data_IF_939521192633
#
_entry.id   IF_939521192633
#
_cell.length_a   1.000
_cell.length_b   1.000
_cell.length_c   1.000
_cell.angle_alpha   90.00
_cell.angle_beta   90.00
_cell.angle_gamma   90.00
#
_symmetry.space_group_name_H-M   'P 1'
#
loop_
_entity.id
_entity.type
_entity.pdbx_description
1 polymer ?
#
# COMPACT_ATOMS: atom_id res chain seq x y z
N UNK A 1 46.76 47.03 -49.82
CA UNK A 1 47.05 46.13 -48.59
C UNK A 1 46.21 45.42 -48.00
N UNK A 2 45.71 44.00 -47.62
CA UNK A 2 44.49 43.42 -47.49
C UNK A 2 44.16 43.40 -46.24
N UNK A 3 42.50 43.26 -46.12
CA UNK A 3 42.02 43.47 -45.34
C UNK A 3 42.28 42.18 -43.76
N UNK A 4 42.01 41.81 -42.65
CA UNK A 4 42.32 41.29 -41.69
C UNK A 4 40.80 39.98 -42.09
N UNK A 5 40.62 38.91 -42.38
CA UNK A 5 39.56 38.14 -42.59
C UNK A 5 39.05 37.54 -40.76
N UNK A 6 38.64 38.24 -40.28
CA UNK A 6 37.91 37.52 -38.88
C UNK A 6 36.71 36.58 -39.27
N UNK A 7 37.71 35.47 -39.01
CA UNK A 7 36.21 34.38 -39.37
C UNK A 7 35.66 33.97 -38.15
N UNK A 8 33.71 34.62 -38.42
CA UNK A 8 33.18 34.31 -37.26
C UNK A 8 32.57 32.68 -37.50
N UNK A 9 33.05 32.22 -36.31
CA UNK A 9 32.61 30.66 -35.79
C UNK A 9 31.56 30.69 -35.73
N UNK A 10 30.67 30.16 -36.58
CA UNK A 10 28.76 29.96 -36.64
C UNK A 10 28.91 28.77 -36.01
N UNK A 11 28.11 28.87 -34.57
CA UNK A 11 27.75 27.45 -34.18
C UNK A 11 26.93 26.47 -35.12
N UNK A 12 27.41 25.23 -34.88
CA UNK A 12 26.91 24.83 -36.55
C UNK A 12 25.57 24.03 -35.75
N UNK A 13 24.14 24.09 -37.02
CA UNK A 13 22.74 23.85 -37.54
C UNK A 13 22.66 22.64 -36.82
N UNK A 14 23.65 21.54 -36.66
CA UNK A 14 23.63 19.99 -35.86
C UNK A 14 23.66 19.75 -34.49
N UNK A 15 24.56 20.92 -33.77
CA UNK A 15 24.71 21.33 -32.32
C UNK A 15 22.85 21.52 -31.51
N UNK A 16 22.40 22.50 -32.26
CA UNK A 16 20.65 22.55 -31.56
C UNK A 16 19.75 21.21 -31.81
N UNK A 17 20.34 20.90 -32.84
CA UNK A 17 18.97 19.19 -33.02
C UNK A 17 19.84 18.19 -32.39
N UNK A 18 20.72 17.88 -31.82
CA UNK A 18 21.34 17.10 -30.62
C UNK A 18 20.81 17.77 -29.21
N UNK A 19 20.89 18.96 -29.14
CA UNK A 19 20.29 19.30 -27.59
C UNK A 19 18.98 19.21 -27.98
N UNK A 20 18.36 19.38 -28.47
CA UNK A 20 16.58 18.98 -28.60
C UNK A 20 16.27 17.37 -28.86
N UNK A 21 16.89 16.48 -29.25
CA UNK A 21 16.92 15.30 -29.44
C UNK A 21 17.07 14.88 -27.79
N UNK A 22 18.05 15.51 -27.19
CA UNK A 22 18.22 15.08 -25.84
C UNK A 22 17.62 15.65 -24.35
N UNK A 23 17.23 16.43 -25.14
CA UNK A 23 15.96 17.68 -24.00
C UNK A 23 15.11 16.70 -24.16
N UNK A 24 14.60 16.58 -25.16
CA UNK A 24 13.38 15.55 -25.29
C UNK A 24 13.11 13.77 -24.91
N UNK A 25 14.91 13.63 -24.55
CA UNK A 25 14.78 12.05 -24.32
C UNK A 25 14.71 12.18 -22.98
N UNK A 26 15.44 13.40 -22.48
CA UNK A 26 15.17 13.39 -21.07
C UNK A 26 13.53 14.32 -20.53
N UNK A 27 12.94 14.74 -21.06
CA UNK A 27 11.64 14.79 -21.14
C UNK A 27 10.95 13.81 -20.65
N UNK A 28 11.02 12.62 -22.09
CA UNK A 28 10.07 11.33 -21.76
C UNK A 28 10.53 10.69 -21.06
N UNK A 29 11.88 10.53 -20.62
CA UNK A 29 12.15 9.71 -19.32
C UNK A 29 11.60 10.15 -18.11
N UNK A 30 11.94 11.17 -18.15
CA UNK A 30 11.28 12.26 -16.89
C UNK A 30 10.00 12.06 -16.63
N UNK A 31 8.87 12.30 -17.60
CA UNK A 31 7.71 11.82 -17.53
C UNK A 31 7.26 10.23 -17.43
N UNK A 32 8.20 9.30 -18.12
CA UNK A 32 8.06 7.91 -17.65
C UNK A 32 7.98 7.46 -15.91
N UNK A 33 9.36 7.95 -15.74
CA UNK A 33 9.61 7.81 -14.36
C UNK A 33 9.04 8.10 -12.82
N UNK A 34 8.59 9.87 -13.30
CA UNK A 34 7.92 9.82 -12.13
C UNK A 34 6.51 9.85 -11.49
N UNK A 35 5.97 9.15 -12.27
CA UNK A 35 4.33 8.48 -11.50
C UNK A 35 5.18 7.30 -10.61
N UNK A 36 5.85 6.38 -11.73
CA UNK A 36 6.85 5.13 -10.88
C UNK A 36 7.26 5.07 -9.36
N UNK A 37 7.27 6.39 -9.31
CA UNK A 37 7.96 7.18 -7.70
C UNK A 37 7.26 7.82 -7.17
N UNK A 38 5.98 7.97 -7.56
CA UNK A 38 4.92 8.71 -6.50
C UNK A 38 3.97 7.83 -6.30
N UNK A 39 3.44 6.88 -6.76
CA UNK A 39 3.14 5.59 -6.67
C UNK A 39 3.47 4.70 -5.41
N UNK A 40 3.92 5.12 -4.42
CA UNK A 40 3.98 4.29 -2.91
C UNK A 40 2.75 4.78 -2.32
N UNK A 41 2.23 4.21 -2.82
CA UNK A 41 0.34 4.03 -1.61
C UNK A 41 0.47 2.80 -1.11
N UNK A 42 2.18 2.66 -0.36
CA UNK A 42 2.72 1.62 0.59
C UNK A 42 1.51 1.56 1.92
N UNK A 43 0.48 0.53 1.86
CA UNK A 43 -0.11 0.24 3.11
C UNK A 43 1.12 0.04 3.96
N UNK A 44 1.42 0.71 5.22
CA UNK A 44 2.54 0.67 6.42
C UNK A 44 1.82 0.11 7.34
N UNK A 45 2.35 -1.73 7.15
CA UNK A 45 1.86 -2.22 8.44
C UNK A 45 2.80 -2.88 9.35
N UNK A 46 2.39 -2.36 10.65
CA UNK A 46 3.36 -1.97 11.84
C UNK A 46 2.93 -3.67 12.70
N UNK A 47 3.64 -4.32 13.09
CA UNK A 47 3.56 -5.50 13.95
C UNK A 47 3.63 -5.05 15.26
N UNK A 48 2.67 -5.51 16.24
CA UNK A 48 2.55 -5.29 17.37
C UNK A 48 2.45 -6.43 18.42
N UNK A 49 2.98 -6.84 19.11
CA UNK A 49 3.22 -7.82 19.58
C UNK A 49 2.77 -7.51 21.70
N UNK A 50 1.88 -8.25 21.60
CA UNK A 50 1.39 -7.81 23.60
C UNK A 50 2.59 -8.75 24.36
N UNK A 51 2.45 -8.21 25.46
CA UNK A 51 3.13 -9.03 26.67
C UNK A 51 2.63 -10.08 26.41
N UNK A 52 1.44 -10.56 26.47
CA UNK A 52 0.98 -11.98 26.97
C UNK A 52 1.24 -13.08 25.24
N UNK A 53 1.45 -12.47 24.45
CA UNK A 53 2.28 -13.24 23.23
C UNK A 53 0.91 -12.75 22.13
N UNK A 54 0.62 -12.28 22.21
CA UNK A 54 -0.45 -11.71 20.99
C UNK A 54 0.10 -10.77 19.94
N UNK A 55 0.04 -11.67 18.79
CA UNK A 55 0.60 -10.41 17.63
C UNK A 55 -0.68 -9.99 16.88
N UNK A 56 -0.77 -8.65 16.69
CA UNK A 56 -1.73 -7.82 15.83
C UNK A 56 -1.11 -7.18 14.91
N UNK A 57 -2.01 -6.89 13.72
CA UNK A 57 -1.02 -5.85 12.47
C UNK A 57 -1.86 -4.48 12.65
N UNK A 58 -1.20 -3.45 12.79
CA UNK A 58 -1.53 -2.21 12.90
C UNK A 58 -1.60 -1.38 11.52
N UNK A 59 -2.71 -0.44 10.64
CA UNK A 59 -2.40 -0.28 9.23
C UNK A 59 -2.84 0.90 9.94
N UNK A 60 -2.65 2.18 9.66
CA UNK A 60 -2.96 3.50 10.31
C UNK A 60 -3.60 4.60 9.31
N UNK A 61 -4.60 5.11 8.66
CA UNK A 61 -5.30 5.81 7.75
C UNK A 61 -5.98 6.82 8.90
N UNK A 62 -5.72 8.10 8.33
CA UNK A 62 -6.47 9.27 8.87
C UNK A 62 -7.30 10.12 8.18
N UNK A 63 -7.62 9.18 7.13
CA UNK A 63 -9.06 9.81 6.30
C UNK A 63 -10.11 9.88 6.55
N UNK A 64 -10.80 8.80 7.87
CA UNK A 64 -11.91 8.81 8.27
C UNK A 64 -11.36 8.15 9.96
N UNK A 65 -12.44 8.81 11.03
CA UNK A 65 -11.93 8.53 12.23
C UNK A 65 -13.14 7.40 12.50
N UNK A 66 -12.75 6.46 12.10
CA UNK A 66 -12.95 4.69 12.25
C UNK A 66 -11.70 4.13 12.91
N UNK A 67 -11.99 3.15 13.79
CA UNK A 67 -11.18 1.69 13.88
C UNK A 67 -11.89 0.61 13.91
N UNK A 68 -11.17 -0.29 12.95
CA UNK A 68 -12.16 -1.36 12.73
C UNK A 68 -10.50 -2.45 13.07
N UNK A 69 -11.15 -3.44 13.79
CA UNK A 69 -10.35 -4.66 14.74
C UNK A 69 -10.90 -6.16 13.77
N UNK A 70 -10.00 -6.96 13.99
CA UNK A 70 -10.45 -7.88 13.01
C UNK A 70 -9.58 -9.04 13.93
N UNK A 71 -10.22 -9.91 14.81
CA UNK A 71 -9.65 -11.29 14.97
C UNK A 71 -9.56 -12.12 14.08
N UNK A 72 -8.31 -13.13 14.21
CA UNK A 72 -8.13 -14.41 13.23
C UNK A 72 -7.83 -15.37 13.94
N UNK A 73 -8.53 -16.38 13.96
CA UNK A 73 -8.42 -17.74 14.37
C UNK A 73 -8.01 -18.68 13.72
N UNK A 74 -7.03 -19.82 13.98
CA UNK A 74 -7.17 -20.69 12.83
C UNK A 74 -7.82 -22.18 13.58
N UNK A 75 -8.11 -22.35 12.16
CA UNK A 75 -9.92 -23.08 12.94
C UNK A 75 -10.15 -23.03 11.00
N UNK A 76 -11.87 -23.14 11.26
CA UNK A 76 -12.48 -23.37 9.75
C UNK A 76 -13.57 -24.86 9.85
N UNK A 77 -14.05 -25.00 9.00
CA UNK A 77 -14.98 -25.98 8.89
C UNK A 77 -14.06 -27.55 8.56
N UNK A 78 -13.29 -27.51 7.93
CA UNK A 78 -11.98 -28.15 7.63
C UNK A 78 -11.40 -28.93 8.65
N UNK A 79 -11.41 -28.72 9.87
CA UNK A 79 -11.09 -29.12 10.98
C UNK A 79 -12.37 -29.89 12.09
N UNK A 80 -13.61 -30.13 11.53
CA UNK A 80 -14.70 -30.46 12.18
C UNK A 80 -14.27 -31.71 12.23
N UNK A 81 -14.70 -32.69 13.22
CA UNK A 81 -14.58 -33.98 13.56
C UNK A 81 -15.80 -34.86 12.42
N UNK A 82 -15.20 -36.18 12.06
CA UNK A 82 -16.35 -36.59 11.22
C UNK A 82 -17.79 -37.07 12.36
N UNK A 83 -18.75 -36.58 11.77
CA UNK A 83 -19.90 -36.72 12.46
C UNK A 83 -20.47 -35.44 13.29
N UNK A 84 -19.48 -34.59 13.13
CA UNK A 84 -19.69 -33.01 13.75
C UNK A 84 -19.86 -31.97 12.78
N UNK A 85 -20.29 -32.12 11.90
CA UNK A 85 -20.02 -31.52 10.90
C UNK A 85 -21.00 -29.99 11.19
N UNK A 86 -20.02 -28.59 10.46
CA UNK A 86 -20.56 -27.43 11.17
C UNK A 86 -20.16 -27.03 12.89
N UNK A 87 -19.43 -27.67 13.47
CA UNK A 87 -19.06 -27.16 14.38
C UNK A 87 -18.46 -26.05 14.72
N UNK A 88 -17.69 -25.50 14.34
CA UNK A 88 -16.53 -24.44 13.77
C UNK A 88 -18.22 -23.29 13.09
N UNK A 89 -18.89 -23.71 12.65
CA UNK A 89 -20.04 -22.74 12.32
C UNK A 89 -20.70 -22.20 13.18
N UNK A 90 -21.49 -23.30 14.28
CA UNK A 90 -21.94 -23.22 15.60
C UNK A 90 -21.06 -22.25 16.14
N UNK A 91 -19.96 -22.38 16.62
CA UNK A 91 -19.21 -21.85 17.47
C UNK A 91 -18.80 -20.15 17.21
N UNK A 92 -18.43 -19.96 15.52
CA UNK A 92 -18.22 -18.63 15.47
C UNK A 92 -19.87 -17.68 15.47
N UNK A 93 -21.31 -18.59 15.52
CA UNK A 93 -22.30 -18.07 15.64
C UNK A 93 -22.26 -17.97 17.12
N UNK A 94 -22.11 -17.95 17.89
CA UNK A 94 -22.06 -17.88 19.35
C UNK A 94 -21.30 -16.83 19.64
N UNK A 95 -20.59 -15.96 19.22
CA UNK A 95 -19.75 -14.95 19.61
C UNK A 95 -20.26 -14.28 19.88
N UNK A 96 -21.27 -13.57 19.33
CA UNK A 96 -21.98 -11.98 19.59
C UNK A 96 -23.33 -12.44 21.14
N UNK A 97 -23.18 -14.13 21.31
CA UNK A 97 -24.01 -14.26 22.42
C UNK A 97 -23.97 -13.92 23.73
N UNK A 98 -23.11 -13.18 23.65
CA UNK A 98 -22.26 -12.92 25.38
C UNK A 98 -20.94 -12.82 25.39
N UNK A 99 -20.72 -11.51 26.47
CA UNK A 99 -19.21 -11.28 26.19
C UNK A 99 -18.74 -10.72 28.22
N UNK A 100 -18.21 -11.79 28.85
CA UNK A 100 -18.06 -11.38 30.37
C UNK A 100 -19.31 -11.32 31.14
N UNK A 101 -19.66 -9.88 31.91
CA UNK A 101 -20.92 -9.59 31.98
C UNK A 101 -21.86 -9.31 31.72
N UNK A 102 -21.73 -9.44 30.18
CA UNK A 102 -22.84 -8.73 29.32
C UNK A 102 -23.53 -10.35 28.39
N UNK A 103 -25.29 -10.71 28.90
CA UNK A 103 -25.74 -11.28 28.23
C UNK A 103 -25.90 -10.99 26.46
N UNK A 104 -26.52 -11.53 26.40
CA UNK A 104 -26.86 -11.40 24.26
C UNK A 104 -27.28 -10.28 24.41
N UNK A 105 -28.20 -10.26 24.54
CA UNK A 105 -28.77 -8.48 24.36
C UNK A 105 -28.29 -7.32 24.33
N UNK A 106 -27.31 -7.45 25.32
CA UNK A 106 -26.27 -6.34 26.38
C UNK A 106 -24.79 -6.11 24.88
N UNK A 107 -24.65 -7.64 24.72
CA UNK A 107 -23.39 -7.48 23.70
C UNK A 107 -23.80 -7.35 22.19
N UNK A 108 -24.68 -7.18 21.87
CA UNK A 108 -25.09 -7.30 20.17
C UNK A 108 -25.83 -5.87 20.05
N UNK A 109 -25.75 -4.86 20.36
CA UNK A 109 -25.96 -3.37 21.22
C UNK A 109 -24.72 -2.43 19.64
#
# INVERSE_FOLDING_TARGET
MPFPHHAHHFPSRRDGKLARAFATLCFTLFFLVLPALAARAAMNIQEVKSEKGITAWLVEDHTVPIVAIRFVFDGGTAQDPAGKEGLANLMTGLFDEGAGDLDSDAFQV
#
